data_IF_435765013605
#
_entry.id   IF_435765013605
#
_cell.length_a   1.000
_cell.length_b   1.000
_cell.length_c   1.000
_cell.angle_alpha   90.00
_cell.angle_beta   90.00
_cell.angle_gamma   90.00
#
_symmetry.space_group_name_H-M   'P 1'
#
loop_
_entity.id
_entity.type
_entity.pdbx_description
1 polymer ?
#
# COMPACT_ATOMS: atom_id res chain seq x y z
N UNK A 1 12.75 -5.21 12.78
CA UNK A 1 11.79 -5.52 11.31
C UNK A 1 10.82 -4.29 11.46
N UNK A 2 10.97 -3.21 10.39
CA UNK A 2 10.49 -1.99 10.89
C UNK A 2 9.30 -2.21 10.44
N UNK A 3 8.39 -1.36 11.40
CA UNK A 3 6.88 -1.18 10.65
C UNK A 3 6.14 -1.03 9.65
N UNK A 4 6.78 -0.46 8.54
CA UNK A 4 6.25 0.02 7.18
C UNK A 4 6.66 -1.16 6.27
N UNK A 5 7.99 -1.76 6.39
CA UNK A 5 8.18 -2.93 5.67
C UNK A 5 7.70 -4.42 6.13
N UNK A 6 7.09 -4.05 7.63
CA UNK A 6 6.10 -5.53 8.12
C UNK A 6 4.59 -5.14 6.92
N UNK A 7 3.98 -3.99 6.98
CA UNK A 7 2.82 -3.43 6.32
C UNK A 7 2.98 -3.72 5.27
N UNK A 8 4.11 -3.39 4.41
CA UNK A 8 3.92 -3.46 2.95
C UNK A 8 4.04 -4.98 2.48
N UNK A 9 4.79 -5.84 3.37
CA UNK A 9 4.60 -7.20 3.43
C UNK A 9 3.53 -7.33 3.46
N UNK A 10 2.53 -7.84 4.55
CA UNK A 10 1.52 -8.02 4.57
C UNK A 10 0.65 -7.75 3.44
N UNK A 11 0.44 -6.05 2.96
CA UNK A 11 0.26 -6.33 1.82
C UNK A 11 0.15 -7.01 0.62
N UNK A 12 1.23 -7.19 0.24
CA UNK A 12 1.95 -8.49 -0.96
C UNK A 12 1.32 -9.42 -0.33
N UNK A 13 1.25 -9.77 0.41
CA UNK A 13 0.90 -11.21 0.89
C UNK A 13 -0.57 -11.46 0.44
N UNK A 14 -1.99 -10.26 1.08
CA UNK A 14 -2.92 -10.34 0.37
C UNK A 14 -2.76 -9.72 -0.92
N UNK A 15 -2.37 -9.34 -1.79
CA UNK A 15 -2.12 -9.40 -3.33
C UNK A 15 -2.22 -10.74 -3.84
N UNK A 16 -0.95 -11.26 -3.56
CA UNK A 16 -0.34 -12.43 -4.05
C UNK A 16 -1.09 -13.74 -3.67
N UNK A 17 -1.65 -13.73 -2.45
CA UNK A 17 -3.03 -14.98 -2.01
C UNK A 17 -4.16 -14.73 -2.74
N UNK A 18 -4.63 -16.03 -2.92
CA UNK A 18 -6.36 -15.72 -3.72
C UNK A 18 -7.20 -14.84 -3.37
N UNK A 19 -7.84 -14.37 -4.53
CA UNK A 19 -8.80 -13.18 -4.66
C UNK A 19 -10.27 -13.43 -3.84
N UNK A 20 -10.34 -14.81 -3.46
CA UNK A 20 -11.86 -15.15 -3.00
C UNK A 20 -11.47 -14.92 -1.59
N UNK A 21 -10.15 -14.85 -0.60
CA UNK A 21 -10.22 -14.42 0.79
C UNK A 21 -10.89 -13.41 1.28
N UNK A 22 -11.50 -12.99 2.16
CA UNK A 22 -11.69 -12.03 3.29
C UNK A 22 -11.03 -11.03 3.07
N UNK A 23 -9.49 -10.49 2.95
CA UNK A 23 -8.66 -10.25 3.06
C UNK A 23 -8.61 -8.97 1.92
N UNK A 24 -8.76 -10.22 0.80
CA UNK A 24 -8.45 -9.65 -0.87
C UNK A 24 -9.68 -9.03 -0.98
N UNK A 25 -10.92 -9.52 -0.76
CA UNK A 25 -12.49 -8.81 -0.70
C UNK A 25 -12.29 -7.14 -0.08
N UNK A 26 -12.05 -7.77 1.43
CA UNK A 26 -12.22 -6.44 1.96
C UNK A 26 -10.63 -5.43 0.61
N UNK A 27 -10.12 -5.20 0.50
CA UNK A 27 -8.88 -4.55 -0.21
C UNK A 27 -9.73 -4.13 -1.41
N UNK A 28 -10.59 -4.89 -2.19
CA UNK A 28 -11.53 -4.42 -3.79
C UNK A 28 -12.16 -3.85 -3.36
N UNK A 29 -13.64 -3.78 -2.15
CA UNK A 29 -14.17 -3.46 -1.76
C UNK A 29 -13.90 -1.75 -1.61
N UNK A 30 -12.98 -1.76 -0.65
CA UNK A 30 -12.19 -0.53 -0.36
C UNK A 30 -12.05 0.41 -1.66
N UNK A 31 -11.53 -0.04 -2.54
CA UNK A 31 -10.86 0.34 -3.71
C UNK A 31 -12.09 0.57 -4.92
N UNK A 32 -13.48 -0.14 -4.98
CA UNK A 32 -14.06 0.25 -5.49
C UNK A 32 -15.28 1.61 -4.78
N UNK A 33 -15.57 1.20 -3.73
CA UNK A 33 -15.85 2.14 -2.61
C UNK A 33 -15.40 3.77 -2.85
N UNK A 34 -13.88 3.72 -2.67
CA UNK A 34 -13.23 4.98 -2.77
C UNK A 34 -13.56 5.72 -4.21
N UNK A 35 -13.96 5.24 -5.22
CA UNK A 35 -14.69 5.57 -6.35
C UNK A 35 -16.10 6.77 -5.94
N UNK A 36 -16.78 6.50 -4.97
CA UNK A 36 -17.73 6.95 -4.82
C UNK A 36 -18.49 7.75 -3.60
N UNK A 37 -17.03 7.78 -2.35
CA UNK A 37 -17.37 8.24 -0.92
C UNK A 37 -16.87 9.14 -0.58
N UNK A 38 -17.58 10.35 -0.43
CA UNK A 38 -17.73 11.85 0.06
C UNK A 38 -16.95 11.68 1.67
N UNK A 39 -16.04 12.05 2.30
CA UNK A 39 -15.68 11.94 3.45
C UNK A 39 -16.05 10.78 4.87
N UNK A 40 -15.00 10.24 3.99
CA UNK A 40 -14.91 9.11 5.92
C UNK A 40 -14.16 9.64 6.94
N UNK A 41 -13.90 9.49 7.72
CA UNK A 41 -13.38 9.68 9.02
C UNK A 41 -11.51 9.94 8.65
N UNK A 42 -11.00 10.22 9.22
CA UNK A 42 -9.31 9.78 9.22
C UNK A 42 -9.47 8.32 9.81
N UNK A 43 -8.95 7.26 9.17
CA UNK A 43 -9.08 6.07 9.57
C UNK A 43 -7.34 5.31 9.46
N UNK A 44 -6.61 4.42 10.13
CA UNK A 44 -5.59 4.27 9.90
C UNK A 44 -5.48 2.57 9.42
N UNK A 45 -6.54 2.61 8.60
CA UNK A 45 -7.00 1.28 7.54
C UNK A 45 -4.97 1.14 6.96
N UNK A 46 -4.76 -0.19 6.92
CA UNK A 46 -3.92 -0.49 6.09
C UNK A 46 -3.86 0.46 4.37
N UNK A 47 -5.12 0.28 4.12
CA UNK A 47 -5.07 1.07 2.67
C UNK A 47 -4.84 2.18 2.81
N UNK A 48 -5.32 3.15 3.78
CA UNK A 48 -5.09 5.00 3.94
C UNK A 48 -3.34 4.79 4.08
N UNK A 49 -2.72 4.12 5.18
CA UNK A 49 -1.33 4.27 5.57
C UNK A 49 -0.67 3.65 3.95
N UNK A 50 -1.17 2.82 3.58
CA UNK A 50 -0.28 2.44 2.18
C UNK A 50 0.17 3.39 1.49
N UNK A 51 -1.45 3.93 0.92
CA UNK A 51 -1.73 4.83 -0.06
C UNK A 51 -0.39 6.14 0.01
N UNK A 52 -0.62 6.61 1.33
CA UNK A 52 0.39 7.34 2.14
C UNK A 52 1.99 7.68 2.20
N UNK A 53 2.23 6.07 2.57
CA UNK A 53 3.49 5.83 2.59
C UNK A 53 3.89 5.72 0.45
N UNK A 54 3.26 5.35 -0.27
CA UNK A 54 3.44 4.93 -1.78
C UNK A 54 3.01 6.59 -2.03
N UNK A 55 2.82 7.40 -1.70
CA UNK A 55 3.18 8.65 -2.39
C UNK A 55 3.84 9.56 -1.65
N UNK A 56 4.61 9.74 -0.92
CA UNK A 56 5.41 9.90 0.29
C UNK A 56 6.95 9.33 -0.89
N UNK A 57 6.73 8.35 -0.80
CA UNK A 57 8.19 7.28 -1.74
C UNK A 57 7.81 7.76 -3.08
N UNK A 58 7.38 7.35 -3.78
CA UNK A 58 6.63 7.41 -5.31
C UNK A 58 5.79 8.32 -5.75
N UNK A 59 5.78 9.10 -6.02
CA UNK A 59 4.73 10.40 -5.85
C UNK A 59 3.78 10.38 -7.28
N UNK A 60 4.53 9.52 -8.40
CA UNK A 60 4.58 9.43 -9.68
C UNK A 60 2.98 8.21 -9.60
N UNK A 61 3.40 7.38 -8.69
CA UNK A 61 3.06 5.49 -8.31
C UNK A 61 1.03 6.06 -7.82
N UNK A 62 0.30 5.77 -8.36
CA UNK A 62 -1.20 6.01 -7.66
C UNK A 62 -1.53 4.84 -7.08
N UNK A 63 -2.50 4.49 -6.35
CA UNK A 63 -3.52 3.61 -5.51
C UNK A 63 -4.59 4.03 -5.00
N UNK A 64 -5.52 4.35 -5.98
CA UNK A 64 -6.73 5.02 -5.77
C UNK A 64 -8.18 3.86 -6.34
N UNK A 65 -7.51 3.41 -7.50
CA UNK A 65 -8.85 2.54 -8.25
C UNK A 65 -8.75 0.91 -8.58
N UNK A 66 -9.49 0.37 -8.32
CA UNK A 66 -9.54 -0.75 -8.61
C UNK A 66 -8.38 -1.34 -10.03
N UNK A 67 -8.08 -0.61 -11.10
CA UNK A 67 -7.25 -0.92 -12.37
C UNK A 67 -5.82 -0.71 -11.28
N UNK A 68 -5.93 0.25 -10.42
CA UNK A 68 -4.12 0.82 -9.60
C UNK A 68 -4.03 -0.51 -8.97
N UNK A 69 -5.15 -1.27 -8.09
CA UNK A 69 -4.99 -2.30 -7.14
C UNK A 69 -4.49 -3.88 -8.42
N UNK A 70 -4.53 -4.00 -9.14
CA UNK A 70 -4.66 -4.87 -10.12
C UNK A 70 -2.79 -4.85 -10.27
N UNK A 71 -3.09 -3.14 -10.87
CA UNK A 71 -1.10 -2.98 -11.54
C UNK A 71 -0.62 -3.66 -10.41
N UNK A 72 -0.81 -3.10 -8.77
CA UNK A 72 0.00 -3.33 -8.34
C UNK A 72 0.06 -4.76 -7.38
N UNK A 73 -1.52 -5.35 -8.14
CA UNK A 73 -0.69 -7.18 -7.73
C UNK A 73 -0.03 -7.22 -8.79
N UNK A 74 0.19 -7.29 -10.14
CA UNK A 74 0.83 -7.78 -11.13
C UNK A 74 2.48 -7.34 -10.41
N UNK A 75 2.77 -6.13 -9.66
CA UNK A 75 3.59 -6.04 -9.25
C UNK A 75 4.27 -6.56 -8.05
N UNK A 76 3.59 -7.20 -7.00
CA UNK A 76 3.29 -8.19 -5.97
C UNK A 76 3.63 -9.40 -6.67
N UNK A 77 3.06 -10.15 -8.10
CA UNK A 77 3.94 -11.63 -8.01
C UNK A 77 5.53 -11.14 -8.06
N UNK A 78 5.83 -10.60 -9.06
CA UNK A 78 7.63 -10.79 -8.64
C UNK A 78 8.16 -10.09 -7.04
N UNK A 79 7.92 -11.27 -6.94
CA UNK A 79 8.58 -11.15 -5.32
C UNK A 79 10.22 -10.37 -5.35
N UNK A 80 11.03 -10.24 -6.08
CA UNK A 80 11.74 -9.60 -6.64
C UNK A 80 11.96 -7.92 -6.57
N UNK A 81 10.93 -7.56 -7.24
CA UNK A 81 10.45 -6.09 -7.65
C UNK A 81 9.69 -5.80 -6.66
N UNK A 82 8.61 -6.81 -6.21
CA UNK A 82 8.13 -6.41 -4.37
C UNK A 82 8.95 -6.06 -2.71
N UNK A 83 10.01 -6.59 -3.14
CA UNK A 83 11.11 -6.92 -1.87
C UNK A 83 11.59 -5.12 -1.96
N UNK A 84 11.86 -5.19 -3.46
CA UNK A 84 13.09 -3.73 -3.56
C UNK A 84 12.19 -2.98 -3.37
N UNK A 85 10.83 -2.50 -3.73
CA UNK A 85 9.46 -1.46 -3.62
C UNK A 85 9.74 -1.48 -2.17
N UNK A 86 9.42 -2.19 -1.40
CA UNK A 86 9.31 -2.23 -0.12
C UNK A 86 10.34 -1.95 0.86
N UNK A 87 11.03 -2.32 0.39
CA UNK A 87 12.78 -1.68 1.17
C UNK A 87 12.85 -0.32 0.61
N UNK A 88 12.71 -0.18 -0.43
CA UNK A 88 12.43 1.50 -0.89
C UNK A 88 11.60 2.08 0.23
N UNK A 89 10.43 1.52 -0.05
CA UNK A 89 9.49 2.42 0.97
C UNK A 89 9.87 2.63 2.33
N UNK A 90 10.25 1.43 2.95
CA UNK A 90 11.15 1.83 4.14
C UNK A 90 12.57 2.65 4.48
N UNK A 91 13.29 2.74 3.49
CA UNK A 91 14.18 3.62 3.74
C UNK A 91 14.20 5.04 3.54
N UNK A 92 13.03 5.38 2.95
CA UNK A 92 12.50 6.48 2.38
C UNK A 92 11.18 7.05 3.89
N UNK A 93 10.82 6.12 4.71
CA UNK A 93 10.05 6.49 5.41
C UNK A 93 11.14 6.81 7.14
N UNK A 94 12.11 6.09 6.88
CA UNK A 94 13.47 6.24 7.69
C UNK A 94 13.88 7.76 7.67
N UNK A 95 14.73 8.18 6.53
CA UNK A 95 14.59 9.09 6.27
C UNK A 95 13.70 10.55 6.75
N UNK A 96 12.70 10.14 6.35
CA UNK A 96 12.38 11.41 6.32
C UNK A 96 11.50 11.70 8.01
N UNK A 97 11.81 10.53 8.75
CA UNK A 97 11.72 10.59 10.06
C UNK A 97 12.96 11.24 10.87
N UNK A 98 13.61 10.96 10.31
CA UNK A 98 15.11 11.95 10.78
C UNK A 98 15.08 13.10 10.79
N UNK A 99 14.42 13.68 9.51
CA UNK A 99 14.39 15.27 8.86
C UNK A 99 13.33 15.97 9.36
N UNK A 100 12.19 15.02 9.71
CA UNK A 100 10.87 15.96 10.49
C UNK A 100 11.02 16.64 12.10
N UNK A 101 12.94 16.72 12.59
CA UNK A 101 12.50 17.08 14.18
C UNK A 101 13.93 17.80 13.65
N UNK A 102 13.22 19.22 13.60
CA UNK A 102 14.05 20.57 13.61
C UNK A 102 13.04 21.38 13.58
#
# INVERSE_FOLDING_TARGET
MHIVESRWRLFGHILMTDIDIPANKAMQAYFNQMACSSRRRPTTTLPVIIIKELSQAYPHMKLKTLYDLETMRLLAQDRNKWRMLTRRIAEFSEATDFTGSI
#
